data_IF_034904031572
#
_entry.id   IF_034904031572
#
_cell.length_a   1.000
_cell.length_b   1.000
_cell.length_c   1.000
_cell.angle_alpha   90.00
_cell.angle_beta   90.00
_cell.angle_gamma   90.00
#
_symmetry.space_group_name_H-M   'P 1'
#
loop_
_entity.id
_entity.type
_entity.pdbx_description
1 polymer ?
#
# COMPACT_ATOMS: atom_id res chain seq x y z
N UNK A 1 -9.49 -29.04 19.06
CA UNK A 1 -9.81 -27.82 19.97
C UNK A 1 -10.47 -27.92 20.82
N UNK A 2 -10.99 -27.25 21.93
CA UNK A 2 -11.90 -27.25 23.09
C UNK A 2 -13.14 -26.60 22.23
N UNK A 3 -14.24 -26.67 22.41
CA UNK A 3 -15.57 -25.89 22.10
C UNK A 3 -15.59 -24.35 22.30
N UNK A 4 -14.66 -24.56 23.57
CA UNK A 4 -14.85 -23.24 24.23
C UNK A 4 -13.56 -21.93 23.08
N UNK A 5 -12.57 -22.62 23.02
CA UNK A 5 -12.00 -21.38 22.08
C UNK A 5 -11.82 -21.64 20.87
N UNK A 6 -12.76 -22.57 20.45
CA UNK A 6 -13.49 -22.35 18.48
C UNK A 6 -14.18 -20.97 18.90
N UNK A 7 -15.22 -20.98 19.89
CA UNK A 7 -16.31 -19.95 20.35
C UNK A 7 -15.45 -19.00 20.68
N UNK A 8 -14.36 -18.61 21.27
CA UNK A 8 -13.43 -16.80 21.42
C UNK A 8 -13.05 -17.02 20.02
N UNK A 9 -12.44 -17.42 19.35
CA UNK A 9 -12.17 -17.53 18.13
C UNK A 9 -13.23 -16.79 16.95
N UNK A 10 -14.11 -17.01 17.04
CA UNK A 10 -15.34 -16.66 16.08
C UNK A 10 -15.63 -15.84 16.29
N UNK A 11 -15.92 -15.24 17.97
CA UNK A 11 -16.27 -14.01 18.09
C UNK A 11 -15.55 -13.00 17.66
N UNK A 12 -14.34 -13.25 18.62
CA UNK A 12 -12.98 -12.50 17.80
C UNK A 12 -13.03 -11.97 16.22
N UNK A 13 -13.12 -12.63 15.56
CA UNK A 13 -13.20 -12.36 14.09
C UNK A 13 -14.44 -11.97 13.59
N UNK A 14 -15.70 -11.96 14.42
CA UNK A 14 -16.49 -11.34 14.08
C UNK A 14 -16.96 -9.80 14.77
N UNK A 15 -16.53 -9.84 15.63
CA UNK A 15 -15.91 -8.21 16.40
C UNK A 15 -15.18 -7.70 15.38
N UNK A 16 -13.75 -8.34 15.33
CA UNK A 16 -12.96 -7.60 14.22
C UNK A 16 -13.41 -6.83 12.57
N UNK A 17 -14.37 -8.36 12.32
CA UNK A 17 -14.96 -7.46 11.19
C UNK A 17 -15.88 -6.53 11.31
N UNK A 18 -16.76 -6.53 12.08
CA UNK A 18 -17.38 -5.09 12.33
C UNK A 18 -16.98 -4.24 12.45
N UNK A 19 -15.93 -3.72 13.37
CA UNK A 19 -15.46 -2.42 13.94
C UNK A 19 -14.42 -2.36 12.83
N UNK A 20 -13.70 -3.41 12.35
CA UNK A 20 -12.70 -2.83 10.93
C UNK A 20 -13.08 -2.31 9.87
N UNK A 21 -14.57 -3.34 9.50
CA UNK A 21 -15.91 -2.97 8.66
C UNK A 21 -16.16 -1.37 8.89
N UNK A 22 -16.44 -1.03 10.00
CA UNK A 22 -16.98 0.52 9.55
C UNK A 22 -15.76 1.49 9.63
N UNK A 23 -14.28 1.38 10.19
CA UNK A 23 -13.02 2.59 9.82
C UNK A 23 -12.53 1.86 8.48
N UNK A 24 -13.14 1.14 7.68
CA UNK A 24 -12.92 0.63 6.06
C UNK A 24 -13.88 1.45 5.65
N UNK A 25 -15.20 1.82 5.87
CA UNK A 25 -15.97 2.14 4.81
C UNK A 25 -15.60 4.01 5.10
N UNK A 26 -14.96 4.38 6.47
CA UNK A 26 -15.05 6.23 6.43
C UNK A 26 -14.09 6.11 5.61
N UNK A 27 -12.96 5.18 5.67
CA UNK A 27 -11.20 5.31 4.70
C UNK A 27 -11.64 5.22 3.41
N UNK A 28 -12.84 4.61 2.97
CA UNK A 28 -13.14 4.37 1.56
C UNK A 28 -13.76 5.36 1.30
N UNK A 29 -14.60 6.36 1.95
CA UNK A 29 -15.46 7.42 1.22
C UNK A 29 -14.37 8.71 1.32
N UNK A 30 -13.66 8.85 2.36
CA UNK A 30 -12.12 9.57 2.13
C UNK A 30 -11.66 9.61 0.90
N UNK A 31 -11.38 8.05 0.28
CA UNK A 31 -10.59 7.71 -0.90
C UNK A 31 -11.15 8.11 -2.22
N UNK A 32 -12.77 8.09 -2.21
CA UNK A 32 -13.12 8.65 -2.84
C UNK A 32 -13.83 10.24 -3.13
N UNK A 33 -13.64 10.82 -1.74
CA UNK A 33 -14.19 12.12 -1.78
C UNK A 33 -12.54 12.82 -2.80
N UNK A 34 -11.57 12.16 -2.12
CA UNK A 34 -9.81 12.08 -2.89
C UNK A 34 -10.54 12.24 -4.54
N UNK A 35 -10.18 11.30 -4.55
CA UNK A 35 -10.41 11.12 -6.04
C UNK A 35 -11.55 11.96 -7.12
N UNK A 36 -12.35 12.28 -6.76
CA UNK A 36 -13.35 13.12 -7.01
C UNK A 36 -12.84 14.59 -6.86
N UNK A 37 -11.76 14.65 -6.17
CA UNK A 37 -11.61 16.52 -5.87
C UNK A 37 -10.60 17.02 -6.71
N UNK A 38 -11.42 18.04 -6.98
CA UNK A 38 -10.94 19.00 -7.82
C UNK A 38 -9.85 19.81 -7.31
N UNK A 39 -9.10 20.39 -7.83
CA UNK A 39 -8.03 21.55 -7.54
C UNK A 39 -8.09 22.42 -6.82
N UNK A 40 -7.89 23.29 -5.53
CA UNK A 40 -8.01 24.15 -4.82
C UNK A 40 -7.81 25.77 -5.95
N UNK A 41 -8.71 26.50 -6.07
CA UNK A 41 -8.73 27.87 -6.98
C UNK A 41 -7.27 28.12 -6.99
N UNK A 42 -6.96 28.38 -8.06
CA UNK A 42 -5.48 29.57 -8.25
C UNK A 42 -5.56 30.68 -7.42
N UNK A 43 -4.72 30.75 -6.36
CA UNK A 43 -4.87 32.02 -5.11
C UNK A 43 -5.06 31.53 -4.04
N UNK A 44 -5.37 30.40 -3.53
CA UNK A 44 -5.56 29.56 -1.92
C UNK A 44 -3.91 30.10 -1.26
N UNK A 45 -4.34 30.82 -0.07
CA UNK A 45 -3.07 31.18 0.22
C UNK A 45 -2.78 29.78 0.67
N UNK A 46 -1.37 30.31 0.89
CA UNK A 46 0.21 29.41 1.51
C UNK A 46 -0.43 28.74 3.04
N UNK A 47 -1.36 27.36 3.05
CA UNK A 47 -1.98 27.14 3.96
C UNK A 47 -3.03 26.48 3.74
N UNK A 48 -3.56 26.80 2.56
CA UNK A 48 -4.93 26.18 1.74
C UNK A 48 -4.41 24.60 1.65
N UNK A 49 -3.11 24.15 2.15
CA UNK A 49 -2.95 22.53 2.08
C UNK A 49 -3.31 21.56 3.24
N UNK A 50 -4.31 22.18 4.11
CA UNK A 50 -5.39 21.72 4.88
C UNK A 50 -6.44 21.06 5.41
N UNK A 51 -6.93 22.28 3.44
CA UNK A 51 -8.40 22.46 3.35
C UNK A 51 -9.07 21.63 3.17
N UNK A 52 -10.43 21.04 3.77
CA UNK A 52 -10.95 19.57 3.42
C UNK A 52 -11.65 19.90 2.07
N UNK A 53 -11.53 18.93 0.63
CA UNK A 53 -12.56 18.45 0.08
C UNK A 53 -12.28 19.33 -1.53
N UNK A 54 -10.85 19.80 -1.44
CA UNK A 54 -9.84 20.21 -3.03
C UNK A 54 -8.67 19.42 -2.16
N UNK A 55 -7.64 19.50 -3.66
CA UNK A 55 -5.99 18.88 -3.71
C UNK A 55 -5.52 20.31 -3.78
N UNK A 56 -4.37 20.38 -2.85
CA UNK A 56 -3.94 21.81 -3.31
C UNK A 56 -2.52 21.63 -3.78
N UNK A 57 -2.70 22.71 -4.45
CA UNK A 57 -1.35 22.78 -5.69
C UNK A 57 0.05 23.82 -5.14
N UNK A 58 1.01 23.47 -4.43
CA UNK A 58 2.04 24.07 -4.65
C UNK A 58 2.80 23.95 -5.57
N UNK A 59 3.74 25.43 -6.14
CA UNK A 59 4.49 25.46 -7.18
C UNK A 59 6.11 25.38 -5.72
N UNK A 60 6.99 24.50 -6.06
CA UNK A 60 8.60 24.69 -5.79
C UNK A 60 9.22 24.71 -6.17
N UNK A 61 10.85 24.73 -6.17
CA UNK A 61 12.05 24.20 -7.41
C UNK A 61 12.16 23.09 -6.30
N UNK A 62 13.40 22.67 -7.46
CA UNK A 62 14.13 21.44 -7.24
C UNK A 62 15.65 22.23 -6.56
N UNK A 63 16.14 21.57 -5.42
CA UNK A 63 17.07 22.38 -4.64
C UNK A 63 18.42 21.25 -5.19
N UNK A 64 17.91 19.87 -4.50
CA UNK A 64 18.85 18.59 -4.87
C UNK A 64 18.31 17.69 -4.96
N UNK A 65 19.25 16.42 -5.88
CA UNK A 65 18.77 14.75 -5.67
C UNK A 65 19.18 13.92 -5.34
N UNK A 66 19.90 13.05 -4.68
CA UNK A 66 19.60 12.08 -4.12
C UNK A 66 19.49 10.70 -4.62
N UNK A 67 20.59 9.74 -4.56
CA UNK A 67 20.70 8.42 -4.76
C UNK A 67 21.11 7.78 -3.49
N UNK A 68 20.25 6.99 -2.99
CA UNK A 68 20.30 6.15 -1.53
C UNK A 68 20.56 4.75 -2.02
N UNK A 69 21.58 3.92 -1.54
CA UNK A 69 21.97 2.62 -1.86
C UNK A 69 21.71 1.75 -0.44
N UNK A 70 20.84 1.75 -0.05
CA UNK A 70 20.68 0.60 1.13
C UNK A 70 21.36 -0.84 0.69
N UNK A 71 22.18 -1.56 1.56
CA UNK A 71 22.54 -2.74 1.43
C UNK A 71 22.75 -3.35 2.65
N UNK A 72 21.66 -4.88 2.62
CA UNK A 72 21.98 -5.78 3.45
C UNK A 72 21.85 -6.82 3.32
N UNK A 73 22.66 -7.94 4.38
CA UNK A 73 22.59 -9.39 4.14
C UNK A 73 21.19 -10.08 4.38
N UNK A 74 20.96 -11.04 3.74
CA UNK A 74 19.51 -11.78 3.77
C UNK A 74 19.81 -12.32 4.09
N UNK A 75 19.32 -13.21 5.19
CA UNK A 75 19.75 -14.62 5.06
C UNK A 75 18.57 -15.68 4.36
N UNK A 76 18.71 -16.53 3.66
CA UNK A 76 17.94 -17.48 3.24
C UNK A 76 17.67 -18.28 3.74
N UNK A 77 16.39 -19.37 3.33
CA UNK A 77 16.10 -20.25 4.66
C UNK A 77 16.84 -21.49 4.37
N UNK A 78 17.56 -21.63 3.56
CA UNK A 78 19.00 -22.45 3.14
C UNK A 78 19.88 -22.79 4.68
N UNK A 79 20.10 -21.43 5.29
CA UNK A 79 21.39 -20.90 5.64
C UNK A 79 22.54 -20.29 4.82
N UNK A 80 22.16 -20.06 3.56
CA UNK A 80 23.06 -19.54 3.31
C UNK A 80 22.76 -17.63 3.42
N UNK A 81 23.48 -17.05 3.16
CA UNK A 81 23.36 -15.48 3.25
C UNK A 81 23.95 -14.64 1.65
N UNK A 82 22.43 -14.40 0.83
CA UNK A 82 22.68 -12.82 -0.29
C UNK A 82 23.20 -11.62 0.33
N UNK A 83 23.78 -11.06 -0.40
CA UNK A 83 23.86 -9.47 -0.58
C UNK A 83 23.10 -8.84 -0.90
N UNK A 84 21.92 -7.96 -0.79
CA UNK A 84 21.31 -6.82 -1.13
C UNK A 84 21.08 -5.94 -1.63
N UNK A 85 21.37 -4.76 -2.37
CA UNK A 85 21.35 -3.88 -2.49
C UNK A 85 20.06 -3.13 -2.95
N UNK A 86 19.11 -2.16 -2.48
CA UNK A 86 18.16 -1.85 -3.05
C UNK A 86 18.55 0.05 -2.86
N UNK A 87 18.24 0.45 -4.34
CA UNK A 87 18.32 1.77 -4.62
C UNK A 87 16.99 2.59 -4.79
N UNK A 88 17.07 3.43 -3.75
CA UNK A 88 16.07 4.65 -3.49
C UNK A 88 16.64 5.96 -4.32
N UNK A 89 16.05 6.78 -4.89
CA UNK A 89 16.01 7.62 -5.47
C UNK A 89 15.23 8.79 -4.78
N UNK A 90 15.61 10.28 -4.85
CA UNK A 90 15.04 11.38 -3.71
C UNK A 90 15.38 12.84 -4.63
N UNK A 91 14.23 13.47 -4.64
CA UNK A 91 14.43 14.68 -4.73
C UNK A 91 14.04 15.61 -4.00
N UNK A 92 14.96 16.62 -3.32
CA UNK A 92 14.65 17.65 -2.49
C UNK A 92 14.16 19.23 -2.98
N UNK A 93 12.72 19.50 -2.80
CA UNK A 93 12.06 20.28 -3.21
C UNK A 93 11.72 21.24 -2.58
N UNK A 94 11.90 22.69 -2.39
CA UNK A 94 11.58 24.37 -1.69
C UNK A 94 9.82 24.13 -2.27
N UNK A 95 9.39 24.34 -0.97
CA UNK A 95 8.12 24.89 -1.30
C UNK A 95 8.16 26.18 -0.34
N UNK A 96 6.81 27.44 -0.71
CA UNK A 96 6.65 28.58 0.35
C UNK A 96 6.97 27.92 2.17
N UNK A 97 6.25 27.25 2.69
CA UNK A 97 6.08 26.81 3.60
C UNK A 97 7.03 26.01 4.21
N UNK A 98 7.94 24.80 3.31
CA UNK A 98 8.81 23.92 3.69
C UNK A 98 9.52 23.43 2.49
N UNK A 99 11.09 22.92 3.11
CA UNK A 99 11.67 21.63 2.28
C UNK A 99 11.60 20.73 2.31
N UNK A 100 11.37 19.93 1.38
CA UNK A 100 11.63 18.60 2.00
C UNK A 100 11.65 17.35 1.27
N UNK A 101 12.32 16.30 1.33
CA UNK A 101 13.03 15.29 0.70
C UNK A 101 11.23 14.18 0.19
N UNK A 102 11.57 13.86 -1.57
CA UNK A 102 10.28 12.99 -1.71
C UNK A 102 11.05 11.76 -2.55
N UNK A 103 10.61 10.63 -2.28
CA UNK A 103 11.19 9.93 -2.77
C UNK A 103 10.18 9.61 -4.46
N UNK A 104 11.46 9.24 -5.09
CA UNK A 104 10.64 9.57 -6.68
C UNK A 104 11.40 8.28 -7.71
N UNK A 105 10.51 7.80 -8.72
CA UNK A 105 11.26 7.30 -9.64
C UNK A 105 12.22 7.43 -10.50
N UNK A 106 13.32 6.18 -11.05
CA UNK A 106 14.46 6.57 -11.19
C UNK A 106 14.07 7.34 -12.41
N UNK A 107 12.92 7.21 -13.19
CA UNK A 107 12.63 8.46 -14.75
C UNK A 107 13.14 10.18 -13.81
N UNK A 108 12.23 10.05 -13.27
CA UNK A 108 12.08 11.92 -12.62
C UNK A 108 13.39 12.16 -11.81
N UNK A 109 14.30 11.39 -11.54
CA UNK A 109 15.24 11.60 -10.73
C UNK A 109 16.36 12.08 -11.77
N UNK A 110 16.32 11.06 -12.96
CA UNK A 110 17.23 11.01 -13.81
C UNK A 110 16.97 12.26 -14.86
N UNK A 111 16.16 13.27 -15.24
CA UNK A 111 15.63 14.44 -15.52
C UNK A 111 15.73 15.73 -14.68
N UNK A 112 15.48 15.42 -13.33
CA UNK A 112 14.97 16.67 -12.54
C UNK A 112 16.50 17.76 -12.46
N UNK A 113 16.98 18.38 -12.29
CA UNK A 113 17.97 19.23 -12.20
C UNK A 113 17.82 20.33 -11.25
N UNK A 114 18.76 20.68 -10.33
CA UNK A 114 18.62 21.80 -9.76
C UNK A 114 18.07 23.12 -10.28
N UNK A 115 17.36 24.07 -9.76
CA UNK A 115 16.61 25.00 -10.29
C UNK A 115 15.17 24.76 -11.12
N UNK A 116 14.93 23.25 -11.09
CA UNK A 116 13.97 23.14 -12.06
C UNK A 116 12.01 23.54 -11.00
N UNK A 117 11.56 23.62 -12.15
CA UNK A 117 9.97 23.89 -11.40
C UNK A 117 9.93 22.63 -11.25
N UNK A 118 8.78 22.56 -9.86
CA UNK A 118 8.42 21.40 -9.22
C UNK A 118 6.62 21.70 -8.63
N UNK A 119 5.53 21.61 -9.23
CA UNK A 119 4.39 21.45 -8.61
C UNK A 119 4.03 19.67 -7.79
N UNK A 120 4.12 20.29 -6.83
CA UNK A 120 3.75 19.43 -5.07
C UNK A 120 2.38 19.59 -5.09
N UNK A 121 1.02 18.76 -5.48
CA UNK A 121 -0.01 18.16 -4.95
C UNK A 121 -0.19 17.89 -3.71
N UNK A 122 -1.10 18.26 -2.75
CA UNK A 122 -0.99 17.50 -1.39
C UNK A 122 -3.01 17.60 -0.98
N UNK A 123 -3.02 16.48 0.00
CA UNK A 123 -4.38 16.34 0.17
C UNK A 123 -4.08 16.00 1.81
N UNK A 124 -4.94 17.41 2.29
CA UNK A 124 -5.09 17.51 3.98
C UNK A 124 -3.62 16.90 4.61
N UNK A 125 -2.93 18.23 3.76
CA UNK A 125 -0.81 18.00 4.20
C UNK A 125 -0.10 16.92 3.80
N UNK A 126 -0.97 16.12 3.44
CA UNK A 126 0.09 14.70 3.07
C UNK A 126 0.39 14.58 1.46
N UNK A 127 1.67 14.69 0.72
CA UNK A 127 1.92 14.84 -0.44
C UNK A 127 1.33 13.55 -1.30
N UNK A 128 0.65 13.95 -2.52
CA UNK A 128 -0.17 12.91 -3.52
C UNK A 128 0.30 13.00 -4.66
N UNK A 129 1.29 13.84 -5.20
CA UNK A 129 1.72 14.02 -6.52
C UNK A 129 2.60 15.00 -6.81
N UNK A 130 3.94 14.89 -7.45
CA UNK A 130 5.05 15.29 -7.95
C UNK A 130 5.21 15.40 -9.12
N UNK A 131 4.78 16.72 -9.70
CA UNK A 131 5.28 17.26 -10.94
C UNK A 131 6.57 17.41 -11.41
N UNK A 132 7.51 17.04 -11.84
CA UNK A 132 9.04 17.92 -12.55
C UNK A 132 9.35 17.75 -13.89
N UNK A 133 9.29 18.83 -14.55
CA UNK A 133 9.91 18.77 -16.34
C UNK A 133 8.44 17.71 -16.82
N UNK A 134 7.35 17.48 -16.56
CA UNK A 134 6.47 16.70 -17.05
C UNK A 134 6.46 15.02 -16.68
N UNK A 135 7.93 14.84 -15.79
CA UNK A 135 7.02 13.53 -15.24
C UNK A 135 6.43 13.71 -13.55
N UNK A 136 5.94 12.45 -13.61
CA UNK A 136 4.87 12.36 -12.49
C UNK A 136 4.33 11.25 -11.47
N UNK A 137 5.34 11.46 -10.20
CA UNK A 137 4.84 10.73 -9.14
C UNK A 137 3.76 10.89 -8.89
N UNK A 138 2.84 9.55 -7.91
CA UNK A 138 1.90 9.46 -7.17
C UNK A 138 2.00 8.53 -5.88
N UNK A 139 1.19 9.18 -4.99
CA UNK A 139 1.98 8.38 -3.86
C UNK A 139 0.11 7.99 -2.99
N UNK A 140 0.21 7.14 -2.78
CA UNK A 140 -0.78 6.73 -1.98
C UNK A 140 -1.21 7.33 -1.30
N UNK A 141 -2.71 8.14 -0.95
CA UNK A 141 -3.21 8.50 0.24
C UNK A 141 -3.43 7.27 1.47
N UNK A 142 -3.55 7.81 3.13
CA UNK A 142 -3.34 6.75 3.79
C UNK A 142 -4.45 6.15 4.16
N UNK A 143 -5.59 6.76 3.57
CA UNK A 143 -7.11 6.32 3.39
C UNK A 143 -7.27 5.41 2.35
N UNK A 144 -7.00 5.26 1.44
CA UNK A 144 -6.44 4.26 0.35
C UNK A 144 -5.73 2.96 0.20
N UNK A 145 -4.28 3.50 1.21
CA UNK A 145 -3.70 2.28 1.61
C UNK A 145 -4.37 1.54 2.98
N UNK A 146 -5.40 2.57 3.83
CA UNK A 146 -5.96 1.54 4.61
C UNK A 146 -6.86 0.73 3.99
N UNK A 147 -7.90 0.92 2.67
CA UNK A 147 -8.85 -0.13 2.40
C UNK A 147 -7.87 -1.10 1.72
N UNK A 148 -6.77 -1.15 1.00
CA UNK A 148 -6.00 -1.90 0.21
C UNK A 148 -5.75 -3.33 1.80
N UNK A 149 -5.33 -2.72 2.75
CA UNK A 149 -4.85 -3.33 3.85
C UNK A 149 -5.81 -3.74 4.45
N UNK A 150 -6.96 -3.36 4.83
CA UNK A 150 -8.10 -3.94 5.54
C UNK A 150 -8.58 -5.06 4.37
N UNK A 151 -8.82 -5.44 3.01
CA UNK A 151 -8.73 -6.45 2.30
C UNK A 151 -7.97 -7.75 2.43
N UNK A 152 -6.65 -7.19 2.63
CA UNK A 152 -5.56 -8.06 3.47
C UNK A 152 -6.25 -9.15 4.18
N UNK A 153 -6.78 -7.84 5.76
CA UNK A 153 -6.70 -8.01 6.85
C UNK A 153 -8.22 -9.11 6.83
N UNK A 154 -9.24 -8.55 5.79
CA UNK A 154 -10.71 -9.63 5.96
C UNK A 154 -10.25 -10.78 5.17
N UNK A 155 -9.19 -11.13 4.84
CA UNK A 155 -8.81 -11.86 4.00
C UNK A 155 -8.25 -13.48 5.20
N UNK A 156 -7.41 -12.79 5.90
CA UNK A 156 -6.73 -13.15 7.35
C UNK A 156 -7.68 -13.76 8.30
N UNK A 157 -8.77 -12.76 8.53
CA UNK A 157 -9.55 -13.12 9.22
C UNK A 157 -10.78 -13.95 9.24
N UNK A 158 -10.75 -14.50 7.36
CA UNK A 158 -11.72 -15.31 6.99
C UNK A 158 -11.18 -16.58 7.02
N UNK A 159 -10.19 -16.64 6.79
CA UNK A 159 -8.96 -17.89 7.08
C UNK A 159 -9.35 -18.28 8.45
N UNK A 160 -8.89 -17.48 9.48
CA UNK A 160 -8.73 -17.86 10.70
C UNK A 160 -10.49 -18.45 11.37
N UNK A 161 -11.50 -18.09 10.83
CA UNK A 161 -12.59 -17.88 10.74
C UNK A 161 -13.44 -19.50 10.88
N UNK A 162 -12.94 -19.66 9.68
CA UNK A 162 -13.34 -21.10 8.60
C UNK A 162 -12.36 -22.05 9.02
N UNK A 163 -10.85 -21.64 9.61
CA UNK A 163 -10.66 -23.08 10.58
C UNK A 163 -10.88 -23.10 11.76
N UNK A 164 -11.54 -21.97 12.57
CA UNK A 164 -12.23 -22.27 14.23
C UNK A 164 -13.75 -23.14 13.76
N UNK A 165 -14.42 -22.47 12.55
CA UNK A 165 -15.73 -23.37 12.41
C UNK A 165 -15.42 -24.70 12.13
N UNK A 166 -15.02 -25.34 11.03
CA UNK A 166 -14.78 -26.48 10.20
C UNK A 166 -13.60 -27.26 11.65
N UNK A 167 -13.00 -26.95 12.13
CA UNK A 167 -11.86 -27.52 12.85
C UNK A 167 -10.92 -28.39 12.59
N UNK A 168 -10.57 -29.51 13.30
CA UNK A 168 -9.32 -30.00 13.01
C UNK A 168 -8.75 -30.81 11.33
N UNK A 169 -10.34 -30.84 10.73
CA UNK A 169 -9.88 -30.84 9.11
C UNK A 169 -8.72 -30.10 8.79
N UNK A 170 -8.55 -29.07 9.33
CA UNK A 170 -7.91 -27.61 8.37
C UNK A 170 -6.48 -27.56 9.40
N UNK A 171 -6.27 -28.71 10.33
CA UNK A 171 -5.31 -28.28 11.59
C UNK A 171 -4.02 -28.45 11.21
N UNK A 172 -3.96 -28.57 9.92
CA UNK A 172 -2.70 -28.10 9.18
C UNK A 172 -2.52 -26.91 8.57
N UNK A 173 -3.61 -25.58 9.06
CA UNK A 173 -3.55 -24.39 8.03
C UNK A 173 -2.19 -23.53 7.94
N UNK A 174 -2.03 -23.81 9.56
CA UNK A 174 -0.46 -23.08 10.18
C UNK A 174 0.80 -23.97 9.53
N UNK A 175 0.48 -25.13 8.81
CA UNK A 175 1.49 -25.77 8.47
C UNK A 175 2.58 -25.24 7.35
N UNK A 176 3.90 -25.17 7.44
CA UNK A 176 4.94 -24.54 6.72
C UNK A 176 4.34 -24.78 4.89
N UNK A 177 3.87 -25.70 4.60
CA UNK A 177 3.48 -25.97 3.39
C UNK A 177 2.02 -25.53 2.91
N UNK A 178 1.35 -24.89 4.18
CA UNK A 178 0.14 -24.07 3.85
C UNK A 178 0.33 -22.76 3.73
N UNK A 179 1.46 -22.58 4.32
CA UNK A 179 1.79 -20.78 4.63
C UNK A 179 1.54 -19.92 2.94
N UNK A 180 1.14 -20.10 2.10
CA UNK A 180 0.81 -19.72 0.80
C UNK A 180 -0.66 -19.38 0.83
N UNK A 181 -1.72 -19.78 1.76
CA UNK A 181 -3.10 -18.81 2.06
C UNK A 181 -2.66 -17.69 2.73
N UNK A 182 -1.68 -17.32 3.76
CA UNK A 182 -1.40 -16.41 4.52
C UNK A 182 -0.46 -15.44 3.41
N UNK A 183 0.20 -15.97 2.42
CA UNK A 183 0.41 -15.03 1.37
C UNK A 183 -0.12 -14.72 0.63
N UNK A 184 -1.27 -15.10 0.40
CA UNK A 184 -2.53 -14.31 -0.56
C UNK A 184 -3.02 -13.21 0.26
N UNK A 185 -2.82 -12.65 1.06
CA UNK A 185 -3.86 -11.72 1.80
C UNK A 185 -3.05 -10.46 1.34
N UNK A 186 -1.60 -10.42 0.54
CA UNK A 186 -0.75 -8.83 0.21
C UNK A 186 -1.66 -9.13 -1.22
N UNK A 187 -1.25 -9.84 -2.39
CA UNK A 187 -2.45 -9.91 -3.45
C UNK A 187 -4.07 -9.92 -3.60
N UNK A 188 -4.69 -10.13 -2.54
CA UNK A 188 -5.87 -10.16 -2.07
C UNK A 188 -6.26 -8.45 -1.73
N UNK A 189 -5.22 -8.21 -0.93
CA UNK A 189 -4.95 -6.23 -0.16
C UNK A 189 -5.10 -5.65 -2.18
N UNK A 190 -4.31 -6.13 -2.79
CA UNK A 190 -3.92 -5.29 -3.98
C UNK A 190 -5.27 -5.43 -4.82
N UNK A 191 -5.62 -6.69 -4.95
CA UNK A 191 -6.92 -6.91 -5.67
C UNK A 191 -8.59 -6.04 -5.19
N UNK A 192 -8.22 -5.87 -3.53
CA UNK A 192 -9.49 -5.73 -3.55
C UNK A 192 -9.21 -4.11 -3.50
N UNK A 193 -8.23 -3.24 -3.33
CA UNK A 193 -7.72 -2.29 -3.62
C UNK A 193 -8.19 -1.59 -4.88
N UNK A 194 -7.88 -2.35 -5.93
CA UNK A 194 -8.25 -2.34 -7.94
C UNK A 194 -9.33 -2.01 -8.08
N UNK A 195 -10.29 -3.64 -7.35
CA UNK A 195 -11.78 -3.45 -7.16
C UNK A 195 -12.53 -1.80 -7.33
N UNK A 196 -11.81 -1.43 -5.64
CA UNK A 196 -12.70 -0.50 -5.06
C UNK A 196 -12.09 0.78 -5.51
N UNK A 197 -11.39 0.75 -6.06
CA UNK A 197 -10.46 2.44 -6.23
C UNK A 197 -10.16 2.15 -7.47
N UNK A 198 -9.78 1.07 -8.75
CA UNK A 198 -9.19 1.30 -9.44
C UNK A 198 -8.00 1.38 -9.80
N UNK A 199 -7.01 0.52 -10.47
CA UNK A 199 -5.54 0.20 -10.52
C UNK A 199 -5.36 0.04 -11.81
N UNK A 200 -3.64 0.06 -12.70
CA UNK A 200 -3.49 -0.08 -13.93
C UNK A 200 -3.51 -1.36 -13.65
N UNK A 201 -3.88 -1.78 -15.21
CA UNK A 201 -3.80 -2.68 -16.08
C UNK A 201 -2.25 -3.61 -15.44
N UNK A 202 -1.62 -3.14 -15.75
CA UNK A 202 -0.04 -3.70 -15.35
C UNK A 202 0.12 -4.40 -13.75
N UNK A 203 -0.63 -3.77 -12.96
CA UNK A 203 -0.91 -3.66 -11.39
C UNK A 203 -2.32 -4.98 -11.18
N UNK A 204 -2.77 -4.97 -12.22
CA UNK A 204 -3.59 -6.20 -11.95
C UNK A 204 -3.04 -7.53 -12.24
N UNK A 205 -2.09 -7.33 -13.54
CA UNK A 205 -1.52 -8.63 -13.82
C UNK A 205 -0.43 -8.83 -13.02
N UNK A 206 0.16 -8.22 -12.20
CA UNK A 206 1.48 -8.37 -11.29
C UNK A 206 0.41 -9.30 -9.96
N UNK A 207 -0.60 -8.59 -9.85
CA UNK A 207 -1.40 -9.02 -8.52
C UNK A 207 -2.20 -10.62 -8.94
N UNK A 208 -2.58 -11.09 -10.25
CA UNK A 208 -3.07 -11.73 -10.90
C UNK A 208 -1.79 -13.07 -10.68
N UNK A 209 -0.93 -12.69 -11.00
CA UNK A 209 0.40 -13.66 -11.03
C UNK A 209 1.19 -13.95 -10.17
N UNK A 210 1.17 -13.32 -8.98
CA UNK A 210 0.86 -13.38 -7.46
C UNK A 210 0.16 -14.37 -6.60
N UNK A 211 -0.71 -14.02 -7.09
CA UNK A 211 -1.98 -15.15 -6.90
C UNK A 211 -1.73 -16.42 -7.52
N UNK A 212 -1.52 -16.76 -8.48
CA UNK A 212 -1.32 -17.98 -9.29
C UNK A 212 -0.24 -18.79 -8.96
N UNK A 213 0.51 -18.03 -8.80
CA UNK A 213 1.87 -18.69 -7.66
C UNK A 213 1.69 -19.09 -6.88
N UNK A 214 1.09 -18.24 -5.82
CA UNK A 214 1.11 -18.86 -3.97
C UNK A 214 -0.21 -19.74 -4.26
N UNK A 215 -0.94 -19.65 -5.12
CA UNK A 215 -1.98 -20.79 -5.31
C UNK A 215 -0.93 -22.16 -5.71
N UNK A 216 -0.46 -22.36 -6.56
CA UNK A 216 0.52 -23.20 -7.17
C UNK A 216 1.32 -23.88 -6.19
N UNK A 217 1.97 -23.17 -5.40
CA UNK A 217 2.84 -23.12 -4.07
C UNK A 217 2.11 -24.21 -3.38
N UNK A 218 1.19 -23.28 -2.92
CA UNK A 218 0.65 -23.91 -2.15
C UNK A 218 -0.50 -25.52 -2.27
N UNK A 219 -0.34 -25.79 -3.85
CA UNK A 219 -1.22 -27.18 -4.09
C UNK A 219 -0.28 -28.08 -4.50
N UNK A 220 1.15 -27.52 -4.87
CA UNK A 220 1.66 -28.26 -5.25
C UNK A 220 3.09 -29.15 -3.94
N UNK A 221 2.77 -27.73 -2.70
CA UNK A 221 3.67 -28.47 -1.43
C UNK A 221 2.71 -29.62 -0.81
N UNK A 222 1.64 -29.81 -1.55
CA UNK A 222 0.74 -31.27 -0.55
C UNK A 222 1.17 -32.26 -0.80
N UNK A 223 1.65 -32.16 -2.35
CA UNK A 223 1.75 -33.50 -3.08
C UNK A 223 3.68 -34.00 -3.06
N UNK A 224 3.86 -33.12 -1.72
CA UNK A 224 5.24 -33.41 -1.39
C UNK A 224 5.35 -33.89 -0.43
#
# INVERSE_FOLDING_TARGET
>A
MPSAVRLIVLVAVGVGLAFGGSWVADAYREAQVYRGAALCGQGAPAGAEGQRGCVAVARGTVLDRARREDCSWESNGDGTSSYRCTTSYEVRIRRPARTEWHDVGYRLYEDARPGDRAEVRTWQGGVVRVVVRGHTETYLTGSEFLVGLWCAVCWLLLGLGLWAAFGSRYGTLFAFHNAGWIGLAFPVGVLGYGLLLGMSVAAWIGALVGAAFLVWWTVGARNL
#
